data_IF_805124690536
#
_entry.id   IF_805124690536
#
_cell.length_a   1.000
_cell.length_b   1.000
_cell.length_c   1.000
_cell.angle_alpha   90.00
_cell.angle_beta   90.00
_cell.angle_gamma   90.00
#
_symmetry.space_group_name_H-M   'P 1'
#
loop_
_entity.id
_entity.type
_entity.pdbx_description
1 polymer ?
#
# COMPACT_ATOMS: atom_id res chain seq x y z
N UNK A 1 13.31 -14.37 -16.46
CA UNK A 1 12.53 -12.81 -16.06
C UNK A 1 11.82 -12.95 -15.04
N UNK A 2 10.99 -14.15 -14.15
CA UNK A 2 10.53 -13.53 -13.41
C UNK A 2 11.31 -12.82 -12.56
N UNK A 3 12.40 -13.55 -12.04
CA UNK A 3 13.16 -12.98 -10.79
C UNK A 3 13.49 -11.67 -11.23
N UNK A 4 13.52 -11.22 -12.09
CA UNK A 4 14.18 -9.71 -12.79
C UNK A 4 12.29 -8.77 -12.30
N UNK A 5 11.35 -8.55 -12.43
CA UNK A 5 10.44 -8.48 -11.58
C UNK A 5 10.47 -8.33 -10.26
N UNK A 6 10.55 -9.78 -9.40
CA UNK A 6 11.00 -9.85 -7.85
C UNK A 6 11.95 -8.95 -7.44
N UNK A 7 13.08 -9.02 -8.19
CA UNK A 7 14.06 -7.69 -8.12
C UNK A 7 13.58 -6.41 -8.02
N UNK A 8 13.10 -6.05 -8.96
CA UNK A 8 12.17 -4.35 -9.41
C UNK A 8 11.52 -4.44 -8.55
N UNK A 9 10.39 -5.13 -7.81
CA UNK A 9 9.24 -5.01 -7.12
C UNK A 9 10.06 -4.56 -5.73
N UNK A 10 10.92 -5.16 -5.01
CA UNK A 10 11.55 -5.50 -3.81
C UNK A 10 12.64 -3.82 -3.69
N UNK A 11 13.06 -3.62 -4.61
CA UNK A 11 13.86 -2.30 -4.86
C UNK A 11 12.81 -1.26 -4.42
N UNK A 12 12.03 -1.18 -5.68
CA UNK A 12 10.89 -0.44 -5.61
C UNK A 12 9.88 -0.09 -3.85
N UNK A 13 9.75 -1.22 -3.26
CA UNK A 13 9.11 -1.45 -1.94
C UNK A 13 10.20 -0.67 -1.01
N UNK A 14 11.67 -1.33 -1.23
CA UNK A 14 12.52 -0.44 -0.55
C UNK A 14 12.65 0.94 0.09
N UNK A 15 12.49 1.88 -1.33
CA UNK A 15 12.42 3.18 -1.98
C UNK A 15 10.96 3.47 -1.28
N UNK A 16 9.69 3.21 -1.51
CA UNK A 16 8.61 3.48 -0.82
C UNK A 16 8.66 3.75 0.84
N UNK A 17 9.59 2.32 1.57
CA UNK A 17 9.83 1.93 2.92
C UNK A 17 10.69 3.24 3.67
N UNK A 18 11.65 3.60 2.47
CA UNK A 18 12.17 5.22 3.20
C UNK A 18 11.61 6.50 2.59
N UNK A 19 10.61 6.46 1.53
CA UNK A 19 9.88 7.95 1.39
C UNK A 19 8.76 7.98 3.32
N UNK A 20 8.17 6.61 3.20
CA UNK A 20 7.34 6.88 4.26
C UNK A 20 8.17 7.32 5.22
N UNK A 21 9.27 6.81 5.78
CA UNK A 21 10.21 7.09 6.69
C UNK A 21 10.35 8.49 6.85
N UNK A 22 10.86 8.96 5.88
CA UNK A 22 10.99 10.28 5.46
C UNK A 22 9.76 11.51 5.52
N UNK A 23 8.51 11.07 5.73
CA UNK A 23 6.69 11.03 5.76
C UNK A 23 7.24 11.87 4.37
N UNK A 24 7.62 11.20 3.29
CA UNK A 24 7.39 11.41 1.66
C UNK A 24 6.24 10.75 1.10
N UNK A 25 4.73 10.95 2.02
CA UNK A 25 3.54 10.31 2.24
C UNK A 25 3.39 9.61 0.47
N UNK A 26 3.51 11.05 -0.87
CA UNK A 26 3.11 10.81 -2.02
C UNK A 26 4.17 10.56 -2.75
N UNK A 27 5.18 10.33 -2.53
CA UNK A 27 6.49 10.11 -3.15
C UNK A 27 6.51 8.06 -2.61
N UNK A 28 6.25 7.56 -1.22
CA UNK A 28 5.29 6.44 -1.11
C UNK A 28 4.97 5.88 -1.71
N UNK A 29 3.68 6.37 -1.63
CA UNK A 29 2.52 5.85 -2.63
C UNK A 29 2.49 5.52 -3.72
N UNK A 30 3.42 6.54 -4.55
CA UNK A 30 3.79 6.63 -6.37
C UNK A 30 4.29 5.17 -6.53
N UNK A 31 5.60 5.23 -5.08
CA UNK A 31 6.93 4.06 -5.82
C UNK A 31 6.05 2.64 -4.96
N UNK A 32 5.12 2.77 -3.95
CA UNK A 32 4.24 1.37 -3.89
C UNK A 32 3.49 0.71 -4.93
N UNK A 33 2.56 1.87 -5.83
CA UNK A 33 2.14 1.65 -7.23
C UNK A 33 3.20 0.85 -7.57
N UNK A 34 3.83 1.42 -8.35
CA UNK A 34 5.25 0.55 -8.92
C UNK A 34 5.47 -0.05 -8.79
N UNK A 35 5.82 -0.41 -7.51
CA UNK A 35 6.04 -1.99 -6.81
C UNK A 35 4.70 -3.18 -6.89
N UNK A 36 3.40 -3.01 -6.76
CA UNK A 36 2.43 -3.12 -7.54
C UNK A 36 2.24 -3.62 -8.92
N UNK A 37 2.78 -2.86 -9.71
CA UNK A 37 2.83 -3.15 -11.40
C UNK A 37 3.65 -4.65 -11.65
N UNK A 38 4.63 -4.71 -10.80
CA UNK A 38 5.42 -6.27 -10.81
C UNK A 38 5.30 -6.72 -10.19
N UNK A 39 4.14 -6.91 -9.69
CA UNK A 39 3.41 -7.73 -8.91
C UNK A 39 2.77 -7.44 -7.72
N UNK A 40 1.69 -7.93 -7.88
CA UNK A 40 0.40 -8.04 -6.35
C UNK A 40 1.01 -8.80 -4.82
N UNK A 41 0.72 -7.67 -3.93
CA UNK A 41 1.08 -8.17 -2.63
C UNK A 41 0.17 -7.27 -1.45
N UNK A 42 -0.52 -8.15 -0.50
CA UNK A 42 -1.11 -7.11 0.64
C UNK A 42 -0.22 -6.36 1.58
N UNK A 43 1.19 -6.78 1.35
CA UNK A 43 1.54 -5.84 2.07
C UNK A 43 1.93 -4.35 1.54
N UNK A 44 2.01 -4.63 -0.02
CA UNK A 44 2.33 -3.38 -0.74
C UNK A 44 1.29 -2.32 -0.82
N UNK A 45 -0.02 -3.09 -0.87
CA UNK A 45 -1.66 -2.65 -1.01
C UNK A 45 -1.68 -2.03 0.55
N UNK A 46 -1.88 -2.50 1.59
CA UNK A 46 -1.50 -2.14 3.02
C UNK A 46 -0.56 -0.81 3.41
N UNK A 47 0.26 -0.55 2.70
CA UNK A 47 1.28 0.33 2.78
C UNK A 47 0.84 1.77 2.32
N UNK A 48 0.23 1.16 0.99
CA UNK A 48 -0.01 2.33 0.59
C UNK A 48 -1.29 2.65 0.46
N UNK A 49 -2.18 2.28 1.10
CA UNK A 49 -3.03 2.55 1.88
C UNK A 49 -2.99 3.56 3.21
N UNK A 50 -1.86 3.44 3.81
CA UNK A 50 -1.27 4.34 4.70
C UNK A 50 -1.27 5.57 4.19
N UNK A 51 -0.19 5.04 3.04
CA UNK A 51 0.19 6.88 2.72
C UNK A 51 -0.95 7.37 2.03
N UNK A 52 -2.14 7.23 1.19
CA UNK A 52 -3.23 7.78 0.92
C UNK A 52 -3.73 8.34 2.03
N UNK A 53 -4.07 7.30 3.32
CA UNK A 53 -4.90 7.88 4.63
C UNK A 53 -4.27 9.24 4.81
N UNK A 54 -2.59 8.79 4.93
CA UNK A 54 -2.20 10.05 5.51
C UNK A 54 -1.80 11.63 4.44
N UNK A 55 -2.42 11.21 3.32
CA UNK A 55 -2.60 12.34 2.47
C UNK A 55 -4.44 13.03 2.31
N UNK A 56 -5.37 12.56 3.00
CA UNK A 56 -6.33 12.85 2.49
C UNK A 56 -7.10 11.74 1.81
N UNK A 57 -6.72 10.97 0.98
CA UNK A 57 -7.30 10.09 0.08
C UNK A 57 -7.85 8.65 0.93
N UNK A 58 -9.40 8.76 1.49
CA UNK A 58 -9.84 8.13 2.12
C UNK A 58 -10.65 7.07 1.01
N UNK A 59 -11.21 7.31 -0.02
CA UNK A 59 -11.20 6.34 -0.64
C UNK A 59 -10.22 5.68 -1.64
N UNK A 60 -9.15 5.65 -2.35
CA UNK A 60 -7.79 5.18 -2.75
C UNK A 60 -7.60 4.17 -1.29
N UNK A 61 -7.25 5.06 -0.35
CA UNK A 61 -7.22 4.07 1.05
C UNK A 61 -7.74 2.87 1.11
N UNK A 62 -9.56 2.84 0.94
CA UNK A 62 -10.37 2.23 1.38
C UNK A 62 -10.17 0.84 0.43
N UNK A 63 -9.80 1.26 -1.16
CA UNK A 63 -9.87 0.20 -2.24
C UNK A 63 -8.49 -0.44 -2.19
N UNK A 64 -7.26 0.08 -1.19
CA UNK A 64 -6.40 -1.10 -0.80
C UNK A 64 -6.34 -1.00 -0.57
N UNK A 65 -7.16 -1.18 0.68
CA UNK A 65 -7.43 -2.22 2.49
C UNK A 65 -7.98 -2.96 2.08
N UNK A 66 -9.43 -3.07 0.90
CA UNK A 66 -10.14 -3.81 0.11
C UNK A 66 -9.26 -4.98 -0.40
N UNK A 67 -8.64 -4.40 -1.20
CA UNK A 67 -7.58 -5.19 -2.14
C UNK A 67 -6.68 -6.35 -1.69
N UNK A 68 -5.77 -5.69 -0.09
CA UNK A 68 -5.34 -6.16 0.55
C UNK A 68 -5.75 -7.12 1.76
N UNK A 69 -7.25 -7.18 1.73
CA UNK A 69 -7.90 -8.35 2.71
C UNK A 69 -8.58 -9.01 1.30
N UNK A 70 -8.70 -9.30 -0.08
CA UNK A 70 -8.59 -10.02 -1.24
C UNK A 70 -7.48 -10.70 -0.83
N UNK A 71 -6.30 -10.12 -1.14
CA UNK A 71 -5.20 -10.68 -1.30
C UNK A 71 -4.91 -11.62 0.07
N UNK A 72 -5.26 -11.55 1.60
CA UNK A 72 -4.94 -12.22 2.73
C UNK A 72 -6.60 -12.12 3.87
N UNK A 73 -7.30 -13.04 3.36
CA UNK A 73 -8.72 -12.60 4.44
C UNK A 73 -8.37 -12.68 5.91
N UNK A 74 -7.57 -13.63 5.99
CA UNK A 74 -7.49 -13.72 7.41
C UNK A 74 -6.30 -12.52 8.18
N UNK A 75 -5.98 -11.73 7.55
CA UNK A 75 -5.05 -10.62 8.23
C UNK A 75 -5.70 -9.56 8.83
N UNK A 76 -5.38 -9.66 9.87
CA UNK A 76 -6.28 -8.69 10.94
C UNK A 76 -6.06 -7.37 10.56
N UNK A 77 -4.76 -6.94 10.39
CA UNK A 77 -4.03 -6.02 10.03
C UNK A 77 -4.83 -4.89 8.68
N UNK A 78 -5.03 -5.67 7.68
CA UNK A 78 -6.23 -5.72 7.00
C UNK A 78 -7.12 -4.60 7.31
N UNK A 79 -8.40 -5.49 8.41
CA UNK A 79 -9.39 -4.90 8.55
C UNK A 79 -9.22 -3.60 9.81
N UNK A 80 -8.10 -3.90 10.06
CA UNK A 80 -8.00 -2.13 11.17
C UNK A 80 -7.57 -1.03 10.10
N UNK A 81 -7.05 -1.07 8.81
CA UNK A 81 -6.50 -0.41 7.49
C UNK A 81 -8.04 -0.16 6.98
N UNK A 82 -9.03 -0.76 6.86
CA UNK A 82 -10.37 -0.72 6.29
C UNK A 82 -10.77 0.29 7.38
N UNK A 83 -11.35 -0.27 8.61
CA UNK A 83 -11.21 0.82 9.34
C UNK A 83 -10.99 1.95 9.55
N UNK A 84 -9.51 2.46 9.32
CA UNK A 84 -9.28 3.52 9.35
C UNK A 84 -9.37 4.36 8.10
N UNK A 85 -9.71 3.55 6.85
CA UNK A 85 -10.29 4.11 5.77
C UNK A 85 -11.42 4.72 6.28
N UNK A 86 -12.45 3.98 6.36
CA UNK A 86 -13.99 4.18 7.13
C UNK A 86 -14.29 5.62 7.86
N UNK A 87 -12.87 5.65 8.76
CA UNK A 87 -13.30 6.91 9.80
C UNK A 87 -12.76 8.06 9.09
N UNK A 88 -12.06 8.34 8.07
CA UNK A 88 -11.87 9.24 7.37
C UNK A 88 -12.85 10.04 5.86
N UNK A 89 -13.84 9.09 5.68
CA UNK A 89 -14.94 8.88 4.69
C UNK A 89 -16.22 9.19 5.60
N UNK A 90 -15.96 10.13 6.70
CA UNK A 90 -17.40 10.43 7.71
C UNK A 90 -16.76 11.83 7.97
#
# INVERSE_FOLDING_TARGET
EQRHRERRQRLLKSQADTAFKLKEYKMASECYGLAIDHGESATLYANRSVCKLLLGDGEGSLSDALRCRMLRPDWAKACYRQAAAHMLLK
#
